data_IF_439619789641
#
_entry.id   IF_439619789641
#
_cell.length_a   1.000
_cell.length_b   1.000
_cell.length_c   1.000
_cell.angle_alpha   90.00
_cell.angle_beta   90.00
_cell.angle_gamma   90.00
#
_symmetry.space_group_name_H-M   'P 1'
#
loop_
_entity.id
_entity.type
_entity.pdbx_description
1 polymer ?
#
# COMPACT_ATOMS: atom_id res chain seq x y z
N UNK A 1 -12.17 -15.81 -0.63
CA UNK A 1 -12.39 -13.69 0.35
C UNK A 1 -11.78 -13.12 -0.32
N UNK A 2 -12.76 -11.94 -0.22
CA UNK A 2 -12.19 -10.51 -1.29
C UNK A 2 -12.63 -9.54 0.11
N UNK A 3 -11.58 -9.35 0.86
CA UNK A 3 -11.80 -7.99 1.76
C UNK A 3 -11.53 -7.05 0.79
N UNK A 4 -12.63 -5.69 1.29
CA UNK A 4 -13.47 -5.10 0.71
C UNK A 4 -13.77 -3.61 2.04
N UNK A 5 -13.55 -2.21 1.82
CA UNK A 5 -14.02 -1.30 2.52
C UNK A 5 -15.02 -0.41 2.03
N UNK A 6 -15.64 -0.23 2.62
CA UNK A 6 -17.11 0.67 2.22
C UNK A 6 -16.50 2.21 3.18
N UNK A 7 -16.73 3.10 2.47
CA UNK A 7 -16.83 4.44 2.88
C UNK A 7 -18.70 5.45 2.47
N UNK A 8 -19.45 5.11 3.83
CA UNK A 8 -20.41 6.21 3.88
C UNK A 8 -20.32 7.69 3.69
N UNK A 9 -20.35 8.18 2.70
CA UNK A 9 -20.63 9.68 2.52
C UNK A 9 -21.35 10.31 4.00
N UNK A 10 -23.13 9.70 3.46
CA UNK A 10 -23.77 10.16 4.29
C UNK A 10 -23.58 10.11 6.12
N UNK A 11 -22.40 9.47 6.16
CA UNK A 11 -22.52 9.26 7.49
C UNK A 11 -21.48 9.96 7.97
N UNK A 12 -20.14 10.07 7.33
CA UNK A 12 -18.91 10.76 7.55
C UNK A 12 -18.84 12.33 7.51
N UNK A 13 -18.58 12.59 8.84
CA UNK A 13 -18.47 14.32 9.04
C UNK A 13 -17.28 14.63 9.11
N UNK A 14 -16.08 13.39 8.89
CA UNK A 14 -14.81 14.17 8.40
C UNK A 14 -13.49 14.48 9.78
N UNK A 15 -14.42 13.79 11.17
CA UNK A 15 -13.70 14.11 12.30
C UNK A 15 -11.97 13.57 12.39
N UNK A 16 -11.05 12.90 11.25
CA UNK A 16 -9.90 12.65 11.23
C UNK A 16 -9.97 11.12 12.10
N UNK A 17 -10.65 11.00 13.11
CA UNK A 17 -10.68 9.42 14.18
C UNK A 17 -9.85 8.61 13.68
N UNK A 18 -10.37 8.34 12.60
CA UNK A 18 -9.50 6.91 11.37
C UNK A 18 -8.28 7.19 10.68
N UNK A 19 -7.58 8.68 10.66
CA UNK A 19 -6.41 8.59 10.23
C UNK A 19 -5.56 8.63 11.67
N UNK A 20 -5.99 8.93 12.64
CA UNK A 20 -5.02 9.00 13.89
C UNK A 20 -5.25 7.68 14.51
N UNK A 21 -5.90 7.10 15.04
CA UNK A 21 -6.12 5.89 15.29
C UNK A 21 -5.02 4.72 14.43
N UNK A 22 -4.97 4.86 12.87
CA UNK A 22 -4.56 4.25 11.91
C UNK A 22 -2.61 4.26 12.23
N UNK A 23 -2.88 5.52 12.30
CA UNK A 23 -0.89 5.83 13.44
C UNK A 23 -0.84 5.24 14.29
N UNK A 24 -1.86 5.43 15.30
CA UNK A 24 -1.27 5.56 15.95
C UNK A 24 -0.90 3.72 16.59
N UNK A 25 -2.12 2.96 15.98
CA UNK A 25 -1.96 1.57 15.44
C UNK A 25 -0.31 0.68 14.98
N UNK A 26 0.06 1.54 14.27
CA UNK A 26 0.90 1.13 13.23
C UNK A 26 2.16 1.92 13.04
N UNK A 27 2.43 2.58 14.34
CA UNK A 27 3.52 3.81 14.45
C UNK A 27 4.06 4.42 13.10
N UNK A 28 2.73 4.86 12.30
CA UNK A 28 2.94 5.69 11.32
C UNK A 28 3.81 6.93 11.56
N UNK A 29 4.52 7.45 10.50
CA UNK A 29 5.04 8.54 11.12
C UNK A 29 4.30 9.72 10.75
N UNK A 30 4.98 10.67 11.39
CA UNK A 30 3.79 12.09 11.67
C UNK A 30 3.45 12.85 10.49
N UNK A 31 4.49 12.80 9.54
CA UNK A 31 4.01 13.48 8.06
C UNK A 31 3.49 12.55 7.16
N UNK A 32 3.62 11.21 7.50
CA UNK A 32 2.93 10.26 6.29
C UNK A 32 1.48 9.76 6.95
N UNK A 33 0.65 8.60 6.42
CA UNK A 33 -0.88 8.09 6.23
C UNK A 33 -1.01 7.22 5.60
N UNK A 34 -1.61 6.13 6.44
CA UNK A 34 -1.87 4.98 5.70
C UNK A 34 -3.65 5.29 5.01
N UNK A 35 -4.33 6.53 5.70
CA UNK A 35 -5.45 6.76 5.24
C UNK A 35 -5.37 8.22 5.59
N UNK A 36 -6.81 8.77 4.69
CA UNK A 36 -6.64 10.51 4.62
C UNK A 36 -8.29 10.77 4.92
N UNK A 37 -8.44 12.13 5.02
CA UNK A 37 -9.81 12.69 4.76
C UNK A 37 -9.60 14.11 4.29
N UNK A 38 -9.86 14.46 3.31
CA UNK A 38 -9.95 15.69 2.24
C UNK A 38 -11.08 16.10 2.35
N UNK A 39 -11.46 17.58 2.68
CA UNK A 39 -12.62 17.84 2.84
C UNK A 39 -12.51 18.51 1.12
N UNK A 40 -14.07 18.44 0.45
CA UNK A 40 -14.53 18.28 -0.61
C UNK A 40 -15.56 19.53 -0.82
N UNK A 41 -15.50 20.65 -1.46
CA UNK A 41 -16.87 21.11 -1.35
C UNK A 41 -16.25 22.73 -0.27
N UNK A 42 -17.32 23.66 -0.01
CA UNK A 42 -18.74 23.49 -0.76
C UNK A 42 -18.68 23.74 -2.66
N UNK A 43 -19.68 23.25 -3.09
CA UNK A 43 -19.68 23.32 -4.78
C UNK A 43 -20.82 22.81 -4.99
N UNK A 44 -21.36 23.52 -5.97
CA UNK A 44 -22.39 23.81 -7.13
C UNK A 44 -21.95 22.12 -8.19
N UNK A 45 -22.74 21.15 -7.73
CA UNK A 45 -23.25 20.09 -8.94
C UNK A 45 -24.20 19.82 -9.64
N UNK A 46 -24.54 19.21 -10.71
CA UNK A 46 -25.70 18.73 -11.26
C UNK A 46 -26.90 18.56 -10.20
N UNK A 47 -26.73 17.98 -9.06
CA UNK A 47 -27.67 17.48 -7.88
C UNK A 47 -27.72 18.34 -6.97
N UNK A 48 -27.41 19.62 -7.28
CA UNK A 48 -27.32 20.36 -5.92
C UNK A 48 -25.98 21.23 -5.09
N UNK A 49 -25.97 21.73 -4.44
CA UNK A 49 -25.21 22.23 -3.33
C UNK A 49 -24.00 20.90 -2.75
N UNK A 50 -23.17 20.55 -2.63
CA UNK A 50 -22.49 19.57 -2.26
C UNK A 50 -21.50 19.97 -1.37
N UNK A 51 -21.31 19.36 -0.35
CA UNK A 51 -19.96 19.73 0.74
C UNK A 51 -19.83 18.26 1.26
N UNK A 52 -18.46 17.68 1.41
CA UNK A 52 -18.52 16.18 1.39
C UNK A 52 -17.25 15.94 2.09
N UNK A 53 -16.58 14.98 2.44
CA UNK A 53 -15.30 14.55 2.44
C UNK A 53 -14.79 13.19 1.62
N UNK A 54 -13.72 13.08 1.65
CA UNK A 54 -13.08 12.01 0.73
C UNK A 54 -12.11 11.21 1.77
N UNK A 55 -12.40 10.37 2.77
CA UNK A 55 -11.27 9.62 3.23
C UNK A 55 -11.09 8.39 2.77
N UNK A 56 -9.92 8.40 1.74
CA UNK A 56 -8.97 7.75 0.96
C UNK A 56 -7.86 6.41 1.67
N UNK A 57 -7.78 5.80 1.20
CA UNK A 57 -6.97 4.94 1.55
C UNK A 57 -6.37 3.92 0.33
N UNK A 58 -5.62 2.50 0.92
CA UNK A 58 -5.03 1.65 -0.05
C UNK A 58 -6.29 0.83 -0.66
N UNK A 59 -6.48 0.85 -2.11
CA UNK A 59 -7.96 0.23 -2.46
C UNK A 59 -7.29 -1.61 -2.39
N UNK A 60 -6.79 -2.04 -1.78
CA UNK A 60 -6.13 -3.50 -2.43
C UNK A 60 -6.47 -3.69 -3.54
N UNK A 61 -6.39 -3.20 -4.99
CA UNK A 61 -6.97 -3.42 -6.09
C UNK A 61 -7.29 -5.29 -6.28
N UNK A 62 -8.21 -5.16 -7.80
CA UNK A 62 -8.07 -6.53 -7.87
C UNK A 62 -6.79 -7.19 -8.85
N UNK A 63 -6.55 -5.69 -9.68
CA UNK A 63 -5.13 -6.04 -10.82
C UNK A 63 -4.10 -4.51 -10.17
N UNK A 64 -3.31 -5.54 -8.54
CA UNK A 64 -2.96 -4.07 -8.23
C UNK A 64 -1.16 -3.93 -8.77
N UNK A 65 -1.52 -2.79 -9.86
CA UNK A 65 -0.38 -2.52 -10.69
C UNK A 65 1.00 -2.13 -9.66
N UNK A 66 0.82 -1.76 -8.57
CA UNK A 66 1.84 -1.80 -7.81
C UNK A 66 2.59 -3.01 -7.48
N UNK A 67 1.73 -3.58 -8.01
CA UNK A 67 2.68 -5.21 -7.19
C UNK A 67 3.94 -5.87 -8.97
N UNK A 68 2.98 -5.48 -9.99
CA UNK A 68 3.71 -5.71 -11.49
C UNK A 68 4.79 -4.92 -11.09
N UNK A 69 5.35 -3.73 -10.73
CA UNK A 69 6.43 -2.71 -10.55
C UNK A 69 7.20 -3.09 -9.72
N UNK A 70 7.33 -4.10 -8.53
CA UNK A 70 8.18 -4.34 -7.90
C UNK A 70 8.95 -5.35 -8.42
N UNK A 71 10.69 -4.93 -7.80
CA UNK A 71 11.92 -5.16 -8.58
C UNK A 71 12.37 -6.11 -7.77
N UNK A 72 11.88 -6.28 -6.47
CA UNK A 72 12.46 -7.19 -5.96
C UNK A 72 12.73 -8.75 -5.71
N UNK A 73 13.42 -9.56 -6.05
CA UNK A 73 13.74 -11.15 -6.24
C UNK A 73 12.32 -11.68 -5.73
N UNK A 74 12.00 -12.24 -6.49
CA UNK A 74 10.82 -13.16 -5.68
C UNK A 74 11.29 -14.86 -5.10
N UNK A 75 10.44 -14.89 -4.54
CA UNK A 75 10.60 -16.27 -3.34
C UNK A 75 9.09 -16.66 -3.59
N UNK A 76 9.25 -18.11 -3.03
CA UNK A 76 8.14 -18.74 -3.36
C UNK A 76 7.67 -18.51 -1.65
N UNK A 77 5.96 -18.31 -1.46
CA UNK A 77 5.25 -18.28 -0.26
C UNK A 77 4.15 -19.28 -0.50
N UNK A 78 4.10 -20.02 1.00
CA UNK A 78 2.75 -20.03 1.12
C UNK A 78 1.51 -19.65 1.54
N UNK A 79 0.55 -19.46 1.06
CA UNK A 79 -0.55 -19.02 1.66
C UNK A 79 -1.83 -19.58 2.17
N UNK A 80 -2.38 -19.30 3.39
CA UNK A 80 -3.73 -20.17 3.65
C UNK A 80 -4.79 -19.63 4.23
N UNK A 81 -5.97 -20.27 3.40
CA UNK A 81 -7.33 -19.53 3.37
C UNK A 81 -7.38 -19.65 5.03
N UNK A 82 -7.96 -18.60 5.44
CA UNK A 82 -8.31 -18.64 7.12
C UNK A 82 -10.06 -18.98 7.14
N UNK A 83 -10.38 -19.16 6.16
CA UNK A 83 -12.19 -19.69 6.23
C UNK A 83 -11.90 -21.59 5.79
N UNK A 84 -11.48 -21.72 4.66
CA UNK A 84 -11.35 -23.12 4.61
C UNK A 84 -10.08 -24.13 4.60
N UNK A 85 -8.94 -23.48 5.03
CA UNK A 85 -7.82 -24.22 5.45
C UNK A 85 -7.37 -24.69 3.74
N UNK A 86 -7.40 -23.87 2.62
CA UNK A 86 -6.86 -24.09 1.72
C UNK A 86 -5.22 -23.41 1.45
N UNK A 87 -4.38 -24.36 1.20
CA UNK A 87 -3.05 -23.70 0.63
C UNK A 87 -3.22 -23.40 -0.48
N UNK A 88 -1.96 -22.39 -1.02
CA UNK A 88 -1.32 -22.11 -2.07
C UNK A 88 -0.33 -21.54 -2.25
N UNK A 89 0.61 -22.12 -3.28
CA UNK A 89 2.14 -22.08 -3.24
C UNK A 89 2.29 -20.90 -4.61
N UNK A 90 2.82 -19.75 -4.62
CA UNK A 90 3.29 -19.14 -5.56
C UNK A 90 4.17 -18.00 -5.57
N UNK A 91 5.29 -18.08 -6.52
CA UNK A 91 6.34 -16.79 -6.63
C UNK A 91 5.75 -15.48 -6.48
N UNK A 92 6.17 -14.58 -4.90
CA UNK A 92 5.96 -13.00 -5.58
C UNK A 92 7.20 -12.41 -4.58
N UNK A 93 6.91 -11.19 -5.32
CA UNK A 93 8.08 -9.93 -5.09
C UNK A 93 8.04 -9.48 -3.66
N UNK A 94 8.79 -8.36 -3.14
CA UNK A 94 8.24 -7.71 -1.29
C UNK A 94 7.10 -7.30 -1.62
N UNK A 95 6.04 -6.71 -2.76
CA UNK A 95 5.13 -6.30 -2.56
C UNK A 95 4.20 -7.75 -3.44
N UNK A 96 2.76 -8.03 -2.81
CA UNK A 96 2.37 -8.93 -3.24
C UNK A 96 0.66 -8.94 -3.37
N UNK A 97 -0.24 -9.73 -3.96
CA UNK A 97 -1.77 -10.26 -3.24
C UNK A 97 -1.37 -11.15 -3.02
N UNK A 98 -2.31 -11.64 -1.60
CA UNK A 98 -2.60 -12.58 -1.38
C UNK A 98 -4.11 -13.24 -1.82
N UNK A 99 -3.93 -14.43 -2.84
CA UNK A 99 -4.86 -14.84 -3.45
C UNK A 99 -6.03 -15.73 -2.88
N UNK A 100 -5.81 -15.08 -1.26
CA UNK A 100 -7.49 -16.20 -0.71
C UNK A 100 -7.75 -14.93 -0.29
N UNK A 101 -7.22 -13.89 0.21
CA UNK A 101 -8.45 -13.00 1.02
C UNK A 101 -8.25 -11.64 0.31
N UNK A 102 -7.55 -11.40 -0.95
CA UNK A 102 -7.19 -10.11 -1.65
C UNK A 102 -6.82 -9.04 -1.47
N UNK A 103 -6.22 -9.23 -0.43
CA UNK A 103 -5.30 -7.99 0.18
C UNK A 103 -4.24 -8.05 -0.52
N UNK A 104 -3.46 -6.79 -1.09
CA UNK A 104 -2.22 -6.69 -1.59
C UNK A 104 -1.37 -5.96 -0.18
N UNK A 105 -0.18 -6.77 0.23
CA UNK A 105 0.21 -6.87 1.17
C UNK A 105 1.97 -6.51 0.63
N UNK A 106 3.14 -5.78 1.30
CA UNK A 106 4.26 -5.63 1.19
C UNK A 106 5.61 -6.56 3.05
N UNK A 107 5.94 -7.47 1.76
CA UNK A 107 7.28 -8.12 2.80
C UNK A 107 8.06 -6.80 3.14
N UNK A 108 8.40 -6.24 4.28
CA UNK A 108 8.98 -4.98 4.57
C UNK A 108 10.74 -5.33 4.38
N UNK A 109 11.05 -6.68 4.85
CA UNK A 109 12.33 -7.42 5.40
C UNK A 109 13.00 -7.88 3.90
N UNK A 110 12.00 -7.24 2.85
CA UNK A 110 12.56 -7.60 1.39
C UNK A 110 12.15 -6.30 0.16
N UNK A 111 11.62 -5.05 0.75
CA UNK A 111 11.63 -4.01 0.07
C UNK A 111 12.66 -3.69 0.19
N UNK A 112 12.92 -3.20 -1.29
CA UNK A 112 14.07 -2.26 -1.44
C UNK A 112 14.25 -0.80 -1.42
N UNK A 113 13.01 -0.54 -0.78
CA UNK A 113 12.79 1.05 -0.81
C UNK A 113 12.87 2.11 -2.09
N UNK A 114 12.75 1.04 -3.61
CA UNK A 114 12.99 2.20 -4.23
C UNK A 114 11.74 3.13 -4.75
N UNK A 115 10.83 3.08 -4.21
CA UNK A 115 9.78 3.83 -4.23
C UNK A 115 8.82 3.27 -5.62
N UNK A 116 8.97 2.44 -6.48
CA UNK A 116 8.34 1.96 -7.90
C UNK A 116 6.94 1.99 -7.30
N UNK A 117 6.53 0.99 -6.29
CA UNK A 117 5.05 0.96 -6.15
C UNK A 117 4.08 2.00 -5.34
N UNK A 118 4.98 3.17 -5.14
CA UNK A 118 4.01 4.36 -4.94
C UNK A 118 4.18 5.41 -6.36
N UNK A 119 5.36 4.91 -6.76
CA UNK A 119 4.69 5.87 -8.37
C UNK A 119 3.22 5.17 -9.16
N UNK A 120 3.75 3.75 -9.29
CA UNK A 120 2.95 3.58 -10.24
C UNK A 120 1.50 3.27 -9.12
N UNK A 121 1.11 4.01 -8.28
CA UNK A 121 -0.41 3.56 -7.86
C UNK A 121 -1.00 5.25 -8.22
N UNK A 122 -2.12 4.38 -8.68
CA UNK A 122 -3.32 5.71 -9.22
C UNK A 122 -3.75 6.72 -8.64
N UNK A 123 -3.75 6.16 -7.21
CA UNK A 123 -4.83 6.38 -5.70
C UNK A 123 -3.77 7.40 -4.90
N UNK A 124 -2.51 7.03 -5.10
CA UNK A 124 -1.58 8.27 -4.50
C UNK A 124 -0.89 7.43 -2.71
N UNK A 125 -1.50 6.36 -2.48
CA UNK A 125 -2.02 5.23 -1.14
C UNK A 125 -0.52 4.83 -0.84
N UNK A 126 0.50 5.04 -1.39
CA UNK A 126 1.67 4.59 -0.69
C UNK A 126 2.52 5.80 -0.46
N UNK A 127 3.75 5.14 0.18
CA UNK A 127 4.74 6.09 0.50
C UNK A 127 5.75 5.44 0.59
N UNK A 128 7.05 6.00 0.45
CA UNK A 128 8.34 5.18 0.93
C UNK A 128 8.89 5.90 2.87
N UNK A 129 8.64 5.07 3.84
CA UNK A 129 9.19 5.96 5.04
C UNK A 129 10.50 5.45 5.08
N UNK A 130 11.11 6.86 5.18
CA UNK A 130 12.67 7.07 5.76
C UNK A 130 13.34 6.12 6.88
N UNK A 131 12.37 6.41 7.88
CA UNK A 131 12.68 6.23 9.43
C UNK A 131 13.06 5.00 9.93
N UNK A 132 12.88 3.73 8.73
CA UNK A 132 12.70 2.43 8.69
C UNK A 132 13.52 2.00 7.81
N UNK A 133 14.69 1.55 7.54
CA UNK A 133 15.46 0.93 6.85
C UNK A 133 16.03 -0.08 7.12
N UNK A 134 16.34 -0.75 5.76
CA UNK A 134 17.35 -2.21 5.67
C UNK A 134 18.83 -2.06 5.31
N UNK A 135 19.44 -2.21 6.24
CA UNK A 135 20.83 -2.23 6.29
C UNK A 135 21.26 -3.42 5.16
N UNK A 136 20.91 -4.23 5.41
CA UNK A 136 21.24 -5.60 4.56
C UNK A 136 20.91 -5.44 3.20
N UNK A 137 19.85 -4.93 2.66
CA UNK A 137 19.13 -4.83 1.58
C UNK A 137 19.41 -3.61 0.68
N UNK A 138 19.78 -2.21 1.84
CA UNK A 138 19.82 -1.35 0.62
C UNK A 138 20.00 -0.09 1.06
N UNK A 139 19.59 0.02 2.44
CA UNK A 139 19.70 1.27 3.52
C UNK A 139 18.62 2.41 3.17
N UNK A 140 18.03 2.09 2.24
CA UNK A 140 16.43 2.65 1.79
C UNK A 140 15.35 3.09 2.78
N UNK A 141 14.66 4.09 2.91
CA UNK A 141 13.42 3.59 3.58
C UNK A 141 12.33 2.53 2.81
N UNK A 142 12.05 1.75 3.63
CA UNK A 142 10.38 0.74 3.27
C UNK A 142 9.75 1.19 2.47
N UNK A 143 9.01 0.79 1.97
CA UNK A 143 7.47 1.05 1.04
C UNK A 143 6.52 1.15 2.23
N UNK A 144 5.62 1.87 2.33
CA UNK A 144 4.59 1.73 3.40
C UNK A 144 3.41 2.07 2.92
N UNK A 145 2.25 1.30 3.42
CA UNK A 145 0.45 1.75 3.10
C UNK A 145 -0.28 1.37 3.99
N UNK A 146 -1.85 1.26 3.51
CA UNK A 146 -2.96 0.62 4.45
C UNK A 146 -2.50 -0.95 4.50
N UNK A 147 -3.30 -1.85 5.23
CA UNK A 147 -2.49 -3.26 5.70
C UNK A 147 -4.23 -3.23 5.33
N UNK A 148 -4.86 -2.92 5.61
CA UNK A 148 -6.46 -3.28 6.18
C UNK A 148 -6.27 -3.99 7.37
N UNK A 149 -5.19 -3.62 7.83
CA UNK A 149 -4.90 -4.13 9.48
C UNK A 149 -5.07 -5.74 9.62
N UNK A 150 -4.67 -6.34 8.68
CA UNK A 150 -4.32 -7.51 8.84
C UNK A 150 -4.43 -8.58 9.92
N UNK A 151 -3.05 -7.90 10.51
CA UNK A 151 -2.94 -8.86 11.81
C UNK A 151 -3.72 -8.34 13.20
N UNK A 152 -5.16 -7.86 12.83
CA UNK A 152 -5.62 -7.55 13.48
C UNK A 152 -7.11 -8.22 13.45
N UNK A 153 -7.30 -8.49 12.15
CA UNK A 153 -8.54 -9.48 11.58
C UNK A 153 -7.76 -10.57 11.25
N UNK A 154 -6.75 -11.32 11.59
CA UNK A 154 -6.38 -12.26 11.93
C UNK A 154 -7.02 -12.73 13.42
N UNK A 155 -6.47 -12.05 13.85
CA UNK A 155 -7.28 -11.97 15.79
C UNK A 155 -8.96 -11.93 15.95
N UNK A 156 -9.57 -11.71 14.61
CA UNK A 156 -10.98 -11.18 14.69
C UNK A 156 -11.23 -9.85 15.13
N UNK A 157 -10.05 -8.78 15.05
CA UNK A 157 -10.44 -7.38 15.40
C UNK A 157 -10.97 -6.61 14.18
N UNK A 158 -11.73 -5.38 14.37
CA UNK A 158 -12.17 -4.78 13.23
C UNK A 158 -10.36 -4.16 13.15
N UNK A 159 -10.47 -3.10 12.10
CA UNK A 159 -9.34 -2.65 11.77
C UNK A 159 -9.34 -0.91 12.48
N UNK A 160 -8.13 -1.18 12.83
CA UNK A 160 -8.31 0.53 13.57
C UNK A 160 -9.47 1.51 13.30
N UNK A 161 -8.93 1.66 12.35
CA UNK A 161 -9.88 3.47 11.50
C UNK A 161 -11.42 2.63 11.48
N UNK A 162 -11.94 0.98 11.59
CA UNK A 162 -12.69 0.59 11.50
C UNK A 162 -13.97 1.17 12.80
N UNK A 163 -12.85 0.37 13.50
CA UNK A 163 -13.15 0.51 15.00
C UNK A 163 -13.78 2.06 15.98
N UNK A 164 -12.42 2.45 15.27
CA UNK A 164 -12.39 4.28 16.02
C UNK A 164 -14.28 5.14 15.42
N UNK A 165 -14.57 5.16 14.34
CA UNK A 165 -15.28 5.45 13.44
C UNK A 165 -16.57 5.49 14.14
N UNK A 166 -16.92 6.16 14.99
CA UNK A 166 -18.20 6.76 15.82
C UNK A 166 -19.09 7.02 14.47
N UNK A 167 -19.55 7.15 13.35
CA UNK A 167 -20.37 7.56 13.02
C UNK A 167 -20.89 6.05 11.97
N UNK A 168 -19.93 5.19 11.99
CA UNK A 168 -19.89 3.80 11.43
C UNK A 168 -19.58 4.20 9.86
N UNK A 169 -19.46 4.67 9.10
CA UNK A 169 -18.81 5.46 7.90
C UNK A 169 -17.96 4.62 7.16
N UNK A 170 -16.67 4.52 7.78
CA UNK A 170 -16.47 3.22 7.62
C UNK A 170 -16.53 1.67 7.94
N UNK A 171 -16.81 0.67 6.72
CA UNK A 171 -17.50 -0.78 6.98
C UNK A 171 -16.45 -1.74 6.45
N UNK A 172 -16.06 -2.60 7.37
CA UNK A 172 -15.07 -3.56 6.52
C UNK A 172 -15.66 -4.87 6.51
N UNK A 173 -15.26 -5.87 5.41
CA UNK A 173 -15.50 -7.21 5.17
C UNK A 173 -15.62 -7.76 4.23
N UNK A 174 -15.46 -9.26 3.76
CA UNK A 174 -16.02 -9.93 2.77
C UNK A 174 -16.87 -9.79 1.57
N UNK A 175 -16.43 -8.87 0.09
CA UNK A 175 -16.96 -8.48 -0.75
C UNK A 175 -17.61 -9.84 -1.22
N UNK A 176 -16.76 -11.33 -1.43
CA UNK A 176 -17.44 -12.30 -1.74
C UNK A 176 -18.61 -12.94 -0.98
N UNK A 177 -18.92 -12.58 0.43
CA UNK A 177 -20.38 -13.10 1.13
C UNK A 177 -21.06 -12.45 0.91
N UNK A 178 -22.79 -12.75 0.38
CA UNK A 178 -23.39 -12.23 -0.14
C UNK A 178 -24.12 -11.36 1.12
N UNK A 179 -23.99 -12.07 2.77
CA UNK A 179 -24.42 -11.36 3.60
C UNK A 179 -23.75 -10.93 4.37
N UNK A 180 -22.65 -9.96 4.01
CA UNK A 180 -21.93 -9.18 4.32
C UNK A 180 -22.54 -7.39 4.33
N UNK A 181 -22.33 -7.18 5.46
CA UNK A 181 -22.69 -5.88 5.41
C UNK A 181 -21.59 -4.83 4.39
N UNK A 182 -20.40 -5.41 3.34
CA UNK A 182 -20.17 -4.74 2.53
C UNK A 182 -20.89 -5.02 1.47
N UNK A 183 -20.92 -6.08 1.19
CA UNK A 183 -21.84 -6.76 -0.28
C UNK A 183 -23.27 -6.01 -0.51
N UNK A 184 -23.69 -6.14 1.23
CA UNK A 184 -25.14 -5.13 0.80
C UNK A 184 -24.97 -4.12 0.28
N UNK A 185 -24.03 -3.10 0.27
CA UNK A 185 -23.56 -1.74 0.22
C UNK A 185 -23.85 -1.65 -1.32
N UNK A 186 -22.72 -2.94 -1.75
CA UNK A 186 -22.22 -3.02 -3.47
C UNK A 186 -23.88 -2.97 -3.88
N UNK A 187 -24.81 -3.69 -3.41
CA UNK A 187 -26.33 -4.04 -4.09
C UNK A 187 -26.51 -2.93 -3.80
N UNK A 188 -26.77 -1.93 -3.13
CA UNK A 188 -27.07 -0.64 -2.97
C UNK A 188 -26.89 0.51 -3.66
N UNK A 189 -25.56 0.64 -4.64
CA UNK A 189 -24.83 0.95 -5.28
C UNK A 189 -23.29 1.77 -4.78
N UNK A 190 -22.78 0.79 -4.00
CA UNK A 190 -21.26 1.26 -3.48
C UNK A 190 -20.36 1.41 -4.70
N UNK A 191 -19.60 2.14 -4.88
CA UNK A 191 -18.66 2.38 -6.44
C UNK A 191 -17.12 2.26 -5.65
N UNK A 192 -16.27 1.79 -6.60
CA UNK A 192 -15.57 2.21 -6.38
C UNK A 192 -14.46 3.27 -7.21
N UNK A 193 -13.68 3.82 -7.12
CA UNK A 193 -13.35 5.17 -7.62
C UNK A 193 -12.30 4.83 -9.39
N UNK A 194 -12.96 4.46 -10.34
CA UNK A 194 -12.38 4.17 -11.15
C UNK A 194 -13.15 5.06 -12.44
N UNK A 195 -12.18 4.93 -13.64
CA UNK A 195 -12.09 5.69 -14.76
C UNK A 195 -12.15 4.64 -15.84
N UNK A 196 -12.28 5.08 -17.44
CA UNK A 196 -11.77 4.50 -18.32
C UNK A 196 -10.12 4.00 -18.67
N UNK A 197 -9.43 4.73 -18.33
CA UNK A 197 -8.05 4.31 -17.88
C UNK A 197 -7.41 3.96 -16.65
N UNK A 198 -8.43 4.17 -15.34
CA UNK A 198 -7.96 3.24 -14.45
C UNK A 198 -9.03 2.31 -14.18
N UNK A 199 -9.08 1.01 -14.26
CA UNK A 199 -9.85 0.10 -14.84
C UNK A 199 -8.82 -1.51 -14.10
N UNK A 200 -8.57 -0.98 -12.81
CA UNK A 200 -7.96 -2.06 -11.97
C UNK A 200 -8.54 -3.16 -10.76
N UNK A 201 -9.97 -2.27 -10.44
CA UNK A 201 -10.87 -3.15 -9.53
C UNK A 201 -10.34 -2.55 -8.20
N UNK A 202 -10.59 -1.34 -7.57
CA UNK A 202 -10.57 -0.92 -6.19
C UNK A 202 -11.94 -1.73 -5.49
N UNK A 203 -10.97 -2.24 -4.39
CA UNK A 203 -11.88 -3.27 -3.51
C UNK A 203 -12.41 -2.11 -1.78
N UNK A 204 -11.91 -0.84 -2.22
CA UNK A 204 -12.60 0.32 -1.56
C UNK A 204 -13.35 0.74 -2.09
N UNK A 205 -14.96 0.57 -1.76
CA UNK A 205 -15.97 1.75 -2.63
C UNK A 205 -16.95 2.95 -1.78
N UNK A 206 -17.22 3.62 -2.50
CA UNK A 206 -18.40 4.99 -1.92
C UNK A 206 -19.36 4.76 -2.14
N UNK A 207 -20.34 4.94 -0.88
CA UNK A 207 -22.15 4.96 -0.94
C UNK A 207 -22.39 6.70 -0.36
N UNK A 208 -23.12 7.33 -0.82
CA UNK A 208 -23.66 8.78 -0.74
C UNK A 208 -24.75 8.99 -1.27
N UNK A 209 -25.38 9.95 -1.31
CA UNK A 209 -26.52 10.74 -1.96
C UNK A 209 -25.63 11.37 -2.91
N UNK A 210 -26.71 11.50 -3.97
CA UNK A 210 -26.11 11.85 -5.27
C UNK A 210 -25.50 12.91 -5.74
N UNK A 211 -25.51 14.46 -4.85
CA UNK A 211 -24.68 15.38 -5.03
C UNK A 211 -23.01 15.25 -4.24
N UNK A 212 -23.40 14.55 -3.56
CA UNK A 212 -21.91 14.52 -2.53
C UNK A 212 -20.54 13.05 -3.44
N UNK A 213 -21.82 12.12 -3.88
CA UNK A 213 -20.94 11.03 -5.15
C UNK A 213 -20.48 11.95 -6.18
N UNK A 214 -21.37 12.56 -6.63
CA UNK A 214 -20.66 13.19 -7.81
C UNK A 214 -19.43 14.49 -7.45
N UNK A 215 -19.54 14.97 -6.81
CA UNK A 215 -18.28 15.76 -6.11
C UNK A 215 -17.47 15.29 -6.09
N UNK A 216 -17.28 13.99 -5.23
CA UNK A 216 -16.59 12.71 -5.11
C UNK A 216 -15.43 12.24 -6.59
N UNK A 217 -16.62 11.59 -7.04
CA UNK A 217 -16.19 11.06 -8.46
C UNK A 217 -15.66 12.27 -9.37
N UNK A 218 -16.21 13.52 -9.49
CA UNK A 218 -15.52 14.58 -10.15
C UNK A 218 -14.26 14.68 -10.00
N UNK A 219 -13.90 14.89 -8.68
CA UNK A 219 -12.71 15.65 -8.26
C UNK A 219 -11.47 14.56 -7.57
N UNK A 220 -11.60 13.31 -7.41
CA UNK A 220 -11.17 12.18 -7.13
C UNK A 220 -10.72 11.27 -7.38
N UNK A 221 -11.60 10.95 -8.47
CA UNK A 221 -11.64 10.09 -9.54
C UNK A 221 -10.06 10.04 -10.30
N UNK A 222 -9.04 8.66 -10.00
CA UNK A 222 -8.01 9.05 -11.24
C UNK A 222 -8.27 9.11 -12.52
N UNK A 223 -7.41 9.80 -13.52
CA UNK A 223 -7.70 9.77 -14.61
C UNK A 223 -6.55 9.35 -15.44
N UNK A 224 -5.87 8.70 -15.14
CA UNK A 224 -4.86 7.76 -15.76
C UNK A 224 -3.73 6.56 -14.61
N UNK A 225 -2.94 5.81 -15.42
CA UNK A 225 -2.22 4.95 -14.65
C UNK A 225 -1.01 5.90 -14.66
N UNK A 226 -0.34 5.62 -13.43
CA UNK A 226 1.10 6.34 -13.44
C UNK A 226 2.12 5.69 -13.80
N UNK A 227 3.26 6.36 -14.33
CA UNK A 227 4.50 5.06 -14.44
C UNK A 227 4.98 5.45 -13.61
N UNK A 228 5.93 3.88 -13.48
CA UNK A 228 6.61 3.76 -12.21
C UNK A 228 8.22 3.95 -12.70
N UNK A 229 9.26 4.90 -11.92
CA UNK A 229 10.44 5.14 -11.95
C UNK A 229 11.50 3.68 -12.87
N UNK A 230 11.79 3.21 -14.04
CA UNK A 230 12.31 1.84 -14.23
C UNK A 230 13.84 2.23 -14.03
N UNK A 231 14.28 3.84 -14.03
CA UNK A 231 15.94 3.58 -13.22
C UNK A 231 15.64 3.69 -11.91
N UNK A 232 15.11 4.03 -10.94
CA UNK A 232 14.95 3.88 -9.98
C UNK A 232 14.70 2.20 -9.55
N UNK A 233 13.70 1.62 -10.34
CA UNK A 233 13.53 -0.13 -10.06
C UNK A 233 15.09 -0.67 -10.48
N UNK A 234 15.89 -0.31 -11.18
CA UNK A 234 16.87 -1.22 -12.10
C UNK A 234 17.99 -0.63 -10.68
N UNK A 235 18.18 0.49 -10.59
CA UNK A 235 19.11 0.84 -9.43
C UNK A 235 19.05 0.21 -8.50
N UNK A 236 18.10 0.13 -7.61
CA UNK A 236 17.47 -0.75 -6.42
C UNK A 236 18.01 -2.52 -6.72
N UNK A 237 17.93 -2.91 -7.77
CA UNK A 237 18.47 -4.06 -7.54
C UNK A 237 19.82 -4.65 -8.03
N UNK A 238 20.46 -3.58 -8.16
CA UNK A 238 22.29 -3.70 -8.21
C UNK A 238 22.89 -3.56 -7.14
N UNK A 239 22.13 -2.69 -6.11
CA UNK A 239 22.46 -1.85 -4.78
C UNK A 239 23.35 -2.85 -3.85
N UNK A 240 22.55 -3.93 -4.00
CA UNK A 240 22.94 -4.99 -2.93
C UNK A 240 24.29 -5.26 -2.90
N UNK A 241 24.61 -6.24 -4.87
CA UNK A 241 25.68 -6.14 -5.04
C UNK A 241 26.95 -5.17 -5.25
N UNK A 242 26.43 -4.15 -5.46
CA UNK A 242 27.45 -3.22 -5.41
C UNK A 242 28.70 -2.75 -4.18
N UNK A 243 27.32 -2.95 -2.86
CA UNK A 243 27.74 -3.11 -1.41
C UNK A 243 28.94 -4.02 -1.39
N UNK A 244 28.61 -4.94 -1.95
CA UNK A 244 29.29 -5.91 -1.39
C UNK A 244 30.72 -5.75 -2.31
N UNK A 245 30.75 -5.20 -3.31
CA UNK A 245 32.38 -5.05 -4.28
C UNK A 245 32.51 -3.60 -3.42
N UNK A 246 31.78 -2.75 -3.20
CA UNK A 246 32.33 -1.37 -2.50
C UNK A 246 33.37 -1.99 -0.88
N UNK A 247 32.62 -3.07 -0.26
CA UNK A 247 33.55 -3.26 0.66
C UNK A 247 34.72 -4.44 0.45
N UNK A 248 34.68 -5.17 -0.50
CA UNK A 248 35.91 -5.47 -1.23
C UNK A 248 36.83 -4.85 -1.72
N UNK A 249 36.58 -3.50 -2.38
CA UNK A 249 37.30 -2.49 -2.40
C UNK A 249 38.03 -2.37 -1.84
N UNK A 250 37.78 -1.86 -0.09
CA UNK A 250 38.50 -1.01 0.66
C UNK A 250 39.52 -1.62 1.37
N UNK A 251 39.14 -3.30 1.60
CA UNK A 251 40.14 -4.48 2.23
C UNK A 251 40.92 -5.09 1.23
N UNK A 252 40.82 -5.32 0.05
CA UNK A 252 41.14 -5.37 -0.74
C UNK A 252 42.40 -4.62 -1.29
N UNK A 253 42.49 -3.24 -1.48
CA UNK A 253 43.57 -2.31 -1.72
C UNK A 253 44.49 -2.27 -0.36
N UNK A 254 43.82 -2.14 0.78
CA UNK A 254 44.31 -2.12 2.15
C UNK A 254 45.32 -3.78 2.10
N UNK A 255 44.79 -4.72 1.51
CA UNK A 255 45.42 -6.22 1.36
C UNK A 255 46.58 -6.05 0.69
N UNK A 256 46.59 -5.71 -0.46
CA UNK A 256 47.58 -5.52 -1.51
C UNK A 256 48.47 -4.54 -1.16
N UNK A 257 48.36 -3.39 -0.81
CA UNK A 257 48.90 -1.93 0.08
C UNK A 257 49.89 -2.82 1.10
N UNK A 258 49.45 -4.18 2.09
CA UNK A 258 50.37 -4.58 3.19
C UNK A 258 50.82 -5.65 2.51
N UNK A 259 50.77 -6.66 1.63
CA UNK A 259 51.09 -7.41 0.70
C UNK A 259 52.44 -6.76 -0.02
N UNK A 260 52.32 -5.92 -0.61
CA UNK A 260 53.19 -4.82 -1.17
C UNK A 260 54.71 -4.49 -0.45
N UNK A 261 54.07 -3.56 0.61
CA UNK A 261 55.07 -3.56 1.28
C UNK A 261 55.82 -4.93 2.35
N UNK A 262 55.65 -5.51 2.56
CA UNK A 262 55.85 -7.32 2.94
C UNK A 262 56.75 -7.70 2.26
N UNK A 263 56.55 -7.41 0.55
CA UNK A 263 57.39 -7.69 -0.18
C UNK A 263 58.65 -7.16 -0.46
N UNK A 264 58.89 -5.98 -0.22
CA UNK A 264 59.65 -4.78 -0.41
C UNK A 264 60.90 -4.80 0.73
N UNK A 265 60.60 -5.77 1.56
CA UNK A 265 61.74 -5.38 2.97
C UNK A 265 61.74 -6.66 3.65
N UNK A 266 62.08 -7.64 2.78
CA UNK A 266 63.08 -9.45 2.15
C UNK A 266 64.06 -8.80 1.45
N UNK A 267 64.53 -7.43 0.94
CA UNK A 267 65.01 -7.04 -0.37
C UNK A 267 66.54 -5.92 -0.14
N UNK A 268 66.95 -5.94 1.20
CA UNK A 268 67.75 -5.06 1.42
C UNK A 268 68.81 -5.66 2.68
#
# INVERSE_FOLDING_TARGET
>A
MQYGMIIDLNRCIGCHACAIACKAEWDVPADKGRNWVHRLGPAKTPEGLASTYYPGLCNHCNQPACVDVCPADTVEKTFTDGKTGQTKTMQVAATYKDPFNGTVQIDQDRCLGCGACADACPYSARYVNKDIVNEEIGGEGIADKCTYCMPRVEKGLQPACVQTCLANARIFGDLDDPDSEVSQYVKKGAVGLTSTAVSIGPNSRYYGNKKDMHLLTSTSTPTGMPAASLRRSLLARLKPEMKKVKNLGMLGLAGAVVLKELSEDEGK
#
